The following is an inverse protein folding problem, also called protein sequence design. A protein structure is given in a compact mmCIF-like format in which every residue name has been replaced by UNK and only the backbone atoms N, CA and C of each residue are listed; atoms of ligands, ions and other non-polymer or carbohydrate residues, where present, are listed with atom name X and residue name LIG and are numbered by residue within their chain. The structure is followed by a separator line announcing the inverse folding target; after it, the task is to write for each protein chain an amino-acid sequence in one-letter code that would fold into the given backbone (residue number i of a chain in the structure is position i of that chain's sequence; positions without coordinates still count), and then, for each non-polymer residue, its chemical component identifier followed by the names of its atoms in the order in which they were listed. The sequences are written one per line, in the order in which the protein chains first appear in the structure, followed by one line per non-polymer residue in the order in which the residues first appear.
data_IF_504181756898
#
_entry.id   IF_504181756898
#
_cell.length_a   1.000
_cell.length_b   1.000
_cell.length_c   1.000
_cell.angle_alpha   90.00
_cell.angle_beta   90.00
_cell.angle_gamma   90.00
#
_symmetry.space_group_name_H-M   'P 1'
#
loop_
_entity.id
_entity.type
_entity.pdbx_description
1 polymer ?
#
# COMPACT_ATOMS: atom_id res chain seq x y z
N UNK A 1 -12.35 0.99 8.41
CA UNK A 1 -11.72 1.95 7.63
C UNK A 1 -10.91 2.22 8.08
N UNK A 2 -9.53 2.25 7.99
CA UNK A 2 -8.05 2.42 9.15
C UNK A 2 -7.54 3.85 8.71
N UNK A 3 -8.48 4.33 7.96
CA UNK A 3 -7.55 5.78 6.56
C UNK A 3 -6.93 6.67 7.74
N UNK A 4 -7.01 6.79 9.27
CA UNK A 4 -7.29 7.94 10.16
C UNK A 4 -5.30 7.74 10.39
N UNK A 5 -4.89 6.43 10.48
CA UNK A 5 -3.85 5.70 10.66
C UNK A 5 -2.67 6.20 9.32
N UNK A 6 -3.10 6.09 8.02
CA UNK A 6 -1.93 6.32 7.15
C UNK A 6 -1.64 8.08 7.18
N UNK A 7 -2.59 8.53 7.20
CA UNK A 7 -2.38 10.44 8.33
C UNK A 7 -1.35 10.80 8.74
N UNK A 8 -1.62 9.97 10.03
CA UNK A 8 -0.64 9.67 10.95
C UNK A 8 1.12 9.30 10.76
N UNK A 9 1.15 8.71 9.93
CA UNK A 9 2.21 7.75 9.46
C UNK A 9 3.01 8.89 8.49
N UNK A 10 2.12 9.48 7.62
CA UNK A 10 2.79 10.65 6.54
C UNK A 10 2.97 11.82 7.46
N UNK A 11 2.04 12.10 8.03
CA UNK A 11 2.45 13.38 9.04
C UNK A 11 3.84 13.04 9.90
N UNK A 12 3.86 11.95 10.18
CA UNK A 12 5.21 11.77 11.22
C UNK A 12 6.40 11.71 10.30
N UNK A 13 6.50 10.96 9.04
CA UNK A 13 7.29 10.71 8.31
C UNK A 13 7.63 12.09 7.86
N UNK A 14 6.99 13.07 7.09
CA UNK A 14 7.12 14.12 6.44
C UNK A 14 7.99 15.47 7.68
N UNK A 15 7.08 15.42 8.98
CA UNK A 15 7.82 16.01 9.89
C UNK A 15 9.29 15.79 10.25
N UNK A 16 9.53 14.32 10.63
CA UNK A 16 11.22 13.72 10.93
C UNK A 16 11.87 13.81 9.46
N UNK A 17 11.56 13.77 8.61
CA UNK A 17 11.67 14.04 7.20
C UNK A 17 12.61 16.14 7.04
N UNK A 18 12.12 16.45 8.28
CA UNK A 18 12.32 17.94 8.14
C UNK A 18 12.65 18.10 9.66
N UNK A 19 13.22 17.48 10.69
CA UNK A 19 13.90 17.94 11.62
C UNK A 19 12.74 18.41 12.59
N UNK A 20 11.52 18.53 12.44
CA UNK A 20 10.89 19.15 13.39
C UNK A 20 10.44 18.59 14.43
N UNK A 21 10.03 19.17 15.68
CA UNK A 21 9.55 18.51 17.00
C UNK A 21 8.11 18.53 16.57
N UNK A 22 7.14 17.59 17.44
CA UNK A 22 5.49 18.16 17.65
C UNK A 22 5.27 19.04 18.29
N UNK A 23 5.99 19.50 18.93
CA UNK A 23 5.48 21.06 19.15
C UNK A 23 5.43 22.11 18.19
N UNK A 24 6.51 21.86 17.72
CA UNK A 24 6.53 23.15 16.30
C UNK A 24 5.61 22.60 15.15
N UNK A 25 5.66 21.76 15.09
CA UNK A 25 4.45 21.26 14.05
C UNK A 25 2.93 21.71 14.39
N UNK A 26 2.84 21.28 15.56
CA UNK A 26 1.15 21.33 15.69
C UNK A 26 0.98 22.84 16.51
N UNK A 27 1.44 23.85 16.50
CA UNK A 27 1.70 25.25 17.29
C UNK A 27 0.36 25.82 16.43
N UNK A 28 -1.22 25.89 17.54
CA UNK A 28 -2.29 26.62 16.75
C UNK A 28 -2.74 25.87 15.78
N UNK A 29 -2.68 24.58 15.89
CA UNK A 29 -3.47 23.86 15.46
C UNK A 29 -4.12 22.34 16.54
N UNK A 30 -3.51 21.74 16.87
CA UNK A 30 -3.64 21.10 17.99
C UNK A 30 -2.89 20.69 19.30
N UNK A 31 -3.16 20.17 20.44
CA UNK A 31 -1.77 20.00 21.01
C UNK A 31 -0.95 18.79 20.89
N UNK A 32 0.51 18.97 21.13
CA UNK A 32 1.33 18.24 21.15
C UNK A 32 0.51 16.75 21.48
N UNK A 33 -0.10 16.39 22.71
CA UNK A 33 -0.45 14.89 23.15
C UNK A 33 -0.89 14.46 22.19
N UNK A 34 -1.97 15.09 21.37
CA UNK A 34 -3.09 14.84 20.27
C UNK A 34 -2.23 14.22 19.19
N UNK A 35 -1.02 15.38 18.80
CA UNK A 35 -0.55 15.31 17.34
C UNK A 35 0.00 14.02 17.64
N UNK A 36 0.73 13.45 18.83
CA UNK A 36 1.69 12.15 19.37
C UNK A 36 0.70 10.76 19.21
N UNK A 37 -0.60 10.96 19.72
CA UNK A 37 -1.89 9.92 19.13
C UNK A 37 -1.84 9.49 17.94
N UNK A 38 -2.02 10.84 16.97
CA UNK A 38 -2.14 10.56 15.84
C UNK A 38 -0.81 9.78 15.22
N UNK A 39 0.49 10.47 15.39
CA UNK A 39 1.02 10.10 14.42
C UNK A 39 1.67 8.41 14.94
N UNK A 40 1.15 7.81 16.43
CA UNK A 40 1.06 6.37 17.33
C UNK A 40 -0.40 5.74 16.23
N UNK A 41 -1.38 6.16 15.44
CA UNK A 41 -2.07 5.83 14.52
C UNK A 41 -3.33 5.29 16.01
N UNK A 42 -3.27 6.18 17.44
CA UNK A 42 -4.06 6.05 18.28
C UNK A 42 -5.27 6.93 18.56
N UNK A 43 -5.16 8.10 17.44
CA UNK A 43 -6.41 8.76 17.32
C UNK A 43 -6.44 9.08 15.43
N UNK A 44 -7.22 9.45 15.33
CA UNK A 44 -8.13 9.28 13.63
C UNK A 44 -8.24 11.09 13.78
N UNK A 45 -6.81 11.68 13.59
CA UNK A 45 -6.83 13.40 13.13
C UNK A 45 -8.77 13.85 12.22
N UNK A 46 -9.34 14.63 12.66
CA UNK A 46 -10.28 15.52 11.71
C UNK A 46 -9.43 15.70 10.10
N UNK A 47 -10.50 15.53 8.73
CA UNK A 47 -10.02 15.66 7.86
C UNK A 47 -9.32 17.70 7.85
N UNK A 48 -9.89 18.54 9.00
CA UNK A 48 -9.16 19.74 8.96
C UNK A 48 -7.98 20.04 9.26
N UNK A 49 -8.01 19.35 10.57
CA UNK A 49 -6.39 19.29 11.48
C UNK A 49 -5.26 18.35 10.65
N UNK A 50 -6.05 17.15 9.82
CA UNK A 50 -5.19 16.81 9.02
C UNK A 50 -4.71 17.53 7.50
N UNK A 51 -5.54 18.32 7.39
CA UNK A 51 -4.92 19.19 5.75
C UNK A 51 -3.83 20.43 6.53
N UNK A 52 -4.32 20.93 7.90
CA UNK A 52 -3.73 22.03 8.39
C UNK A 52 -2.14 21.56 8.39
N UNK A 53 -2.10 20.47 9.10
CA UNK A 53 -0.73 19.82 9.88
C UNK A 53 0.03 19.32 8.36
N UNK A 54 -0.41 19.23 7.54
CA UNK A 54 0.20 18.40 5.91
C UNK A 54 0.39 19.50 4.94
N UNK A 55 -0.35 20.98 4.96
CA UNK A 55 0.04 21.80 4.82
C UNK A 55 1.42 22.58 4.92
N UNK A 56 1.31 22.54 6.82
CA UNK A 56 2.37 23.23 7.51
C UNK A 56 3.64 22.69 6.85
N UNK A 57 3.68 21.70 6.78
CA UNK A 57 4.74 20.41 6.31
C UNK A 57 4.92 20.55 4.26
N UNK A 58 4.17 21.36 3.94
CA UNK A 58 4.19 21.81 2.46
C UNK A 58 3.86 20.66 1.91
N UNK A 59 2.61 19.55 2.09
CA UNK A 59 2.11 18.81 1.21
C UNK A 59 0.62 19.11 1.09
N UNK A 60 0.09 18.70 -0.17
CA UNK A 60 -1.66 18.27 -0.70
C UNK A 60 -2.02 17.34 -0.09
N UNK A 61 -3.14 17.57 0.91
CA UNK A 61 -4.02 15.89 1.07
C UNK A 61 -4.84 16.02 0.19
N UNK A 62 -5.08 14.99 -0.26
CA UNK A 62 -5.88 14.52 -1.06
C UNK A 62 -6.86 13.53 -0.44
N UNK A 63 -7.84 14.53 0.15
CA UNK A 63 -8.90 13.62 1.04
C UNK A 63 -9.96 12.68 0.57
N UNK A 64 -10.21 12.84 -0.62
CA UNK A 64 -10.81 11.91 -1.81
C UNK A 64 -10.96 11.17 -2.92
N UNK A 65 -10.05 10.80 -3.08
CA UNK A 65 -9.23 10.10 -4.02
C UNK A 65 -9.98 9.18 -4.68
N UNK A 66 -9.64 9.24 -5.95
CA UNK A 66 -10.36 7.75 -7.02
C UNK A 66 -10.31 6.61 -6.72
N UNK A 67 -11.47 5.79 -6.43
CA UNK A 67 -10.81 4.69 -5.90
C UNK A 67 -10.32 3.71 -6.95
N UNK A 68 -9.26 2.85 -6.22
CA UNK A 68 -8.17 1.90 -6.63
C UNK A 68 -8.51 0.47 -6.90
N UNK A 69 -9.93 0.40 -6.00
CA UNK A 69 -10.41 -1.21 -6.30
C UNK A 69 -10.26 -1.73 -7.82
N UNK A 70 -10.75 -0.65 -8.67
CA UNK A 70 -10.79 -1.64 -10.16
C UNK A 70 -9.18 -2.27 -10.41
N UNK A 71 -8.30 -1.42 -9.95
CA UNK A 71 -6.28 -1.83 -10.17
C UNK A 71 -6.36 -3.15 -9.19
N UNK A 72 -7.27 -3.23 -8.30
CA UNK A 72 -6.82 -4.11 -7.01
C UNK A 72 -7.58 -5.52 -7.47
N UNK A 73 -8.85 -5.71 -8.09
CA UNK A 73 -9.65 -6.20 -8.67
C UNK A 73 -8.74 -7.41 -10.23
N UNK A 74 -8.50 -6.41 -10.43
CA UNK A 74 -7.78 -6.97 -11.83
C UNK A 74 -6.28 -7.85 -11.61
N UNK A 75 -5.51 -7.00 -10.32
CA UNK A 75 -4.18 -7.57 -9.65
C UNK A 75 -4.82 -8.95 -9.29
N UNK A 76 -5.58 -9.06 -8.27
CA UNK A 76 -6.45 -10.26 -7.84
C UNK A 76 -7.03 -11.27 -8.74
N UNK A 77 -7.35 -11.20 -9.78
CA UNK A 77 -7.90 -11.96 -10.47
C UNK A 77 -7.31 -12.12 -11.58
N UNK A 78 -5.41 -11.65 -11.42
CA UNK A 78 -4.94 -11.96 -12.74
C UNK A 78 -4.81 -11.73 -14.06
N UNK A 79 -5.54 -10.89 -14.56
CA UNK A 79 -6.23 -9.80 -15.16
C UNK A 79 -5.07 -9.42 -16.15
N UNK A 80 -4.79 -9.47 -17.26
CA UNK A 80 -4.14 -8.76 -18.44
C UNK A 80 -4.24 -6.94 -18.13
N UNK A 81 -5.54 -6.94 -17.58
CA UNK A 81 -5.79 -5.58 -17.55
C UNK A 81 -5.60 -4.53 -16.59
N UNK A 82 -4.82 -5.73 -15.70
CA UNK A 82 -4.00 -4.86 -14.42
C UNK A 82 -3.08 -3.29 -14.91
N UNK A 83 -2.62 -3.91 -15.74
CA UNK A 83 -1.56 -2.78 -15.98
C UNK A 83 -2.24 -1.50 -16.86
N UNK A 84 -2.96 -1.60 -17.31
CA UNK A 84 -4.31 -0.82 -18.37
C UNK A 84 -4.61 0.17 -16.87
N UNK A 85 -5.15 -0.56 -16.16
CA UNK A 85 -5.90 0.12 -14.63
C UNK A 85 -4.79 1.02 -14.27
N UNK A 86 -3.56 0.06 -14.02
CA UNK A 86 -2.52 1.14 -13.34
C UNK A 86 -2.22 2.26 -13.92
N UNK A 87 -2.10 2.39 -15.54
CA UNK A 87 -1.14 3.79 -15.98
C UNK A 87 -2.42 4.46 -16.54
N UNK A 88 -4.00 4.22 -15.99
CA UNK A 88 -4.77 5.14 -15.93
C UNK A 88 -5.06 5.77 -14.46
N UNK A 89 -4.97 4.97 -13.37
CA UNK A 89 -5.35 4.91 -12.07
C UNK A 89 -4.53 5.75 -10.98
N UNK A 90 -3.62 5.10 -11.55
CA UNK A 90 -2.39 5.61 -10.16
C UNK A 90 -0.94 6.21 -11.22
N UNK A 91 -0.98 5.87 -12.03
CA UNK A 91 0.38 6.36 -12.66
C UNK A 91 0.42 8.27 -12.85
N UNK A 92 -0.58 8.34 -13.28
CA UNK A 92 -0.84 10.18 -13.21
C UNK A 92 -1.07 10.75 -12.19
N UNK A 93 -1.37 10.18 -11.19
CA UNK A 93 -1.25 10.72 -10.08
C UNK A 93 -1.09 9.89 -9.27
N UNK A 94 0.23 9.71 -8.83
CA UNK A 94 1.23 9.00 -8.15
C UNK A 94 1.33 10.13 -6.72
N UNK A 95 1.69 11.22 -6.70
CA UNK A 95 2.53 12.55 -6.13
C UNK A 95 0.46 12.65 -5.44
N UNK A 96 0.04 12.78 -6.12
CA UNK A 96 -1.58 13.33 -5.31
C UNK A 96 -2.03 12.02 -4.48
N UNK A 97 -1.87 10.80 -4.93
CA UNK A 97 -1.76 9.79 -4.39
C UNK A 97 -0.73 9.27 -2.91
N UNK A 98 0.00 9.40 -3.61
CA UNK A 98 1.19 9.21 -2.15
C UNK A 98 0.85 10.18 -0.95
N UNK A 99 -0.04 11.41 -1.09
CA UNK A 99 -0.62 12.26 0.36
C UNK A 99 -1.97 12.02 0.40
N UNK A 100 -2.94 10.87 0.37
CA UNK A 100 -3.95 10.53 0.71
C UNK A 100 -3.98 9.92 0.83
N UNK A 101 -5.30 8.79 1.48
CA UNK A 101 -6.13 7.49 2.59
C UNK A 101 -4.98 6.57 1.49
N UNK A 102 -5.01 6.30 0.07
CA UNK A 102 -4.77 5.43 -0.84
C UNK A 102 -2.81 5.48 -0.68
N UNK A 103 -2.42 5.77 -0.07
CA UNK A 103 -0.98 5.99 -0.07
C UNK A 103 -0.27 4.69 -0.18
N UNK A 104 -0.58 3.85 0.67
CA UNK A 104 -0.45 2.41 0.68
C UNK A 104 -1.12 1.34 -0.40
N UNK A 105 -2.30 2.00 -0.88
CA UNK A 105 -2.37 1.07 -1.67
C UNK A 105 -1.60 2.00 -2.67
N UNK A 106 -1.66 2.42 -3.55
CA UNK A 106 -0.47 3.49 -4.61
C UNK A 106 0.70 2.52 -4.69
N UNK A 107 1.63 2.93 -3.45
CA UNK A 107 2.67 2.74 -3.35
C UNK A 107 2.78 1.03 -3.61
N UNK A 108 2.06 -0.09 -3.13
CA UNK A 108 2.25 -1.54 -3.18
C UNK A 108 2.00 -1.64 -4.48
N UNK A 109 0.76 -1.33 -5.22
CA UNK A 109 0.08 -1.63 -6.44
C UNK A 109 1.65 -0.71 -7.56
N UNK A 110 1.91 -0.05 -7.27
CA UNK A 110 3.28 0.31 -8.22
C UNK A 110 4.45 -0.15 -7.74
N UNK A 111 5.24 -0.96 -6.67
CA UNK A 111 6.06 -1.70 -6.49
C UNK A 111 5.93 -2.64 -7.31
N UNK A 112 4.62 -3.40 -7.82
CA UNK A 112 4.22 -4.55 -8.17
C UNK A 112 4.22 -4.18 -9.60
N UNK A 113 4.11 -3.44 -10.34
CA UNK A 113 3.73 -3.11 -11.67
C UNK A 113 5.02 -2.67 -11.99
N UNK A 114 6.31 -2.04 -11.42
CA UNK A 114 7.06 -1.60 -11.62
C UNK A 114 8.34 -2.89 -11.80
N UNK A 115 7.85 -3.84 -11.31
CA UNK A 115 8.82 -4.90 -10.51
C UNK A 115 10.09 -4.79 -9.48
N UNK A 116 9.43 -3.43 -9.00
CA UNK A 116 10.91 -2.66 -8.10
C UNK A 116 10.39 -3.30 -6.45
N UNK A 117 11.53 -4.27 -6.11
CA UNK A 117 11.22 -4.59 -4.82
C UNK A 117 11.63 -3.14 -3.49
N UNK A 118 10.49 -2.55 -3.79
CA UNK A 118 10.47 -1.17 -2.44
C UNK A 118 9.27 -1.78 -1.46
N UNK A 119 9.71 -2.57 -0.58
CA UNK A 119 8.68 -2.77 0.37
C UNK A 119 8.44 -1.95 1.17
N UNK A 120 7.20 -1.52 1.77
CA UNK A 120 6.97 -0.38 2.57
C UNK A 120 7.59 -0.80 4.43
N UNK A 121 8.04 0.22 4.43
CA UNK A 121 9.28 0.43 5.80
C UNK A 121 7.85 -0.98 6.76
N UNK A 122 8.68 -1.07 7.76
CA UNK A 122 8.21 -2.07 8.64
C UNK A 122 7.01 -1.40 9.16
N UNK A 123 7.35 -0.17 9.74
CA UNK A 123 6.30 1.07 10.48
C UNK A 123 5.14 1.16 10.07
N UNK A 124 4.66 0.23 8.73
CA UNK A 124 3.65 1.09 7.80
C UNK A 124 2.81 -0.60 8.39
N UNK A 125 3.04 -1.53 8.66
CA UNK A 125 2.62 -3.06 8.62
C UNK A 125 1.51 -2.66 9.41
N UNK A 126 1.22 -1.96 10.85
CA UNK A 126 0.35 -2.15 11.99
C UNK A 126 -1.04 -1.26 10.85
N UNK A 127 -0.64 -0.49 9.94
CA UNK A 127 -1.75 0.35 9.50
C UNK A 127 -2.94 -0.22 8.27
N UNK A 128 -1.50 -1.30 7.50
CA UNK A 128 -2.08 -1.99 6.26
C UNK A 128 -2.93 -3.02 7.11
N UNK A 129 -3.90 -2.67 5.52
CA UNK A 129 -5.25 -4.17 5.51
C UNK A 129 -4.39 -5.54 5.45
N UNK A 130 -5.40 -6.29 5.12
CA UNK A 130 -4.88 -7.85 5.30
C UNK A 130 -4.67 -7.90 3.75
N UNK A 131 -5.14 -7.58 2.74
CA UNK A 131 -4.38 -7.37 0.99
C UNK A 131 -3.24 -6.91 0.97
N UNK A 132 -3.34 -5.38 1.27
CA UNK A 132 -1.89 -4.65 1.77
C UNK A 132 -0.60 -5.80 1.87
N UNK A 133 -1.07 -6.37 3.37
CA UNK A 133 0.22 -6.44 3.94
C UNK A 133 0.67 -7.88 2.93
N UNK A 134 -0.65 -8.93 2.53
CA UNK A 134 -0.76 -9.93 1.86
C UNK A 134 0.41 -9.84 0.58
N UNK A 135 0.09 -8.56 -0.17
CA UNK A 135 1.23 -8.07 -1.40
C UNK A 135 2.24 -7.41 -0.75
N UNK A 136 2.05 -6.73 0.33
CA UNK A 136 3.32 -6.43 0.49
C UNK A 136 4.65 -7.78 0.73
N UNK A 137 3.80 -9.06 1.09
CA UNK A 137 4.85 -10.06 1.42
C UNK A 137 5.33 -10.63 0.39
N UNK A 138 4.03 -10.82 -0.44
CA UNK A 138 4.75 -11.39 -2.02
C UNK A 138 5.58 -10.46 -2.34
N UNK A 139 6.26 -9.41 -2.46
CA UNK A 139 6.75 -8.12 -2.82
C UNK A 139 8.26 -8.56 -2.03
N UNK A 140 8.20 -9.40 -0.88
CA UNK A 140 9.51 -9.39 -0.55
C UNK A 140 9.69 -10.79 -0.24
N UNK A 141 9.10 -11.80 -1.44
CA UNK A 141 9.27 -13.20 -1.70
C UNK A 141 8.92 -13.80 -0.42
N UNK A 142 7.90 -13.35 0.22
CA UNK A 142 7.00 -14.64 1.82
C UNK A 142 6.18 -14.94 1.50
N UNK A 143 6.22 -15.86 0.57
CA UNK A 143 5.03 -16.71 -0.27
C UNK A 143 3.83 -16.83 0.01
N UNK A 144 4.56 -17.78 1.32
CA UNK A 144 3.63 -18.38 2.28
C UNK A 144 3.00 -18.05 3.35
N UNK A 145 3.52 -16.41 3.76
CA UNK A 145 2.48 -15.76 4.58
C UNK A 145 1.96 -14.71 3.25
N UNK A 146 2.25 -14.19 2.51
CA UNK A 146 1.28 -13.36 1.49
C UNK A 146 -0.04 -14.49 1.21
N UNK A 147 -0.33 -15.70 1.11
CA UNK A 147 -1.28 -16.92 0.84
C UNK A 147 -1.80 -17.20 2.08
N UNK A 148 -1.53 -17.30 3.39
CA UNK A 148 -1.75 -17.54 4.80
C UNK A 148 -2.72 -16.08 5.04
N UNK A 149 -2.34 -15.12 4.59
CA UNK A 149 -2.88 -13.39 5.00
C UNK A 149 -3.89 -13.31 3.59
N UNK A 150 -3.77 -13.69 2.37
CA UNK A 150 -4.59 -13.63 0.92
C UNK A 150 -5.95 -14.50 1.35
N UNK A 151 -5.75 -15.87 1.64
CA UNK A 151 -6.68 -16.99 2.32
C UNK A 151 -7.74 -16.19 3.13
N UNK A 152 -7.41 -15.13 3.84
CA UNK A 152 -8.41 -14.46 4.95
C UNK A 152 -9.24 -13.09 4.59
N UNK A 153 -8.87 -12.83 3.27
CA UNK A 153 -9.15 -11.45 2.82
C UNK A 153 -10.57 -11.86 1.91
N UNK A 154 -11.73 -11.57 1.96
CA UNK A 154 -12.69 -12.20 1.23
C UNK A 154 -12.74 -11.42 0.07
N UNK A 155 -11.86 -10.81 -0.87
CA UNK A 155 -11.47 -10.39 -1.59
C UNK A 155 -10.41 -10.91 -2.92
N UNK A 156 -9.58 -11.86 -2.04
CA UNK A 156 -8.87 -12.70 -2.62
C UNK A 156 -9.32 -13.85 -2.74
N UNK A 157 -9.26 -14.75 -4.63
CA UNK A 157 -9.71 -15.67 -5.14
C UNK A 157 -9.70 -16.81 -4.26
N UNK A 158 -10.83 -17.19 -3.61
CA UNK A 158 -10.89 -18.64 -2.94
C UNK A 158 -10.19 -20.06 -3.98
N UNK A 159 -9.77 -19.43 -4.95
CA UNK A 159 -9.01 -20.23 -6.12
C UNK A 159 -7.58 -20.62 -5.75
N UNK A 160 -7.40 -19.59 -5.06
CA UNK A 160 -5.62 -19.32 -5.16
C UNK A 160 -5.60 -20.07 -3.17
N UNK A 161 -5.74 -21.60 -3.53
CA UNK A 161 -4.95 -22.27 -2.69
C UNK A 161 -3.26 -22.72 -3.68
N UNK A 162 -3.37 -22.08 -4.37
CA UNK A 162 -2.36 -21.91 -5.33
C UNK A 162 -2.36 -19.81 -6.04
N UNK A 163 -1.20 -19.02 -5.67
CA UNK A 163 -1.03 -18.10 -7.23
C UNK A 163 -1.84 -18.44 -8.13
N UNK A 164 -2.73 -17.92 -8.53
CA UNK A 164 -3.69 -18.02 -9.90
C UNK A 164 -1.96 -17.79 -11.13
N UNK A 165 -2.31 -18.57 -11.63
CA UNK A 165 -1.11 -19.15 -13.01
C UNK A 165 -1.02 -17.64 -13.76
N UNK A 166 -1.73 -16.71 -13.34
CA UNK A 166 -1.79 -15.30 -13.83
C UNK A 166 -1.02 -14.02 -12.72
N UNK A 167 -0.84 -14.37 -11.87
CA UNK A 167 -0.30 -13.96 -10.89
C UNK A 167 1.47 -14.36 -11.29
N UNK A 168 1.73 -15.19 -11.62
CA UNK A 168 3.19 -16.07 -11.78
C UNK A 168 3.34 -15.36 -13.08
N UNK A 169 2.56 -15.31 -14.11
CA UNK A 169 2.59 -14.76 -15.77
C UNK A 169 2.85 -13.10 -15.91
N UNK A 170 2.56 -12.65 -14.76
CA UNK A 170 2.74 -11.22 -14.37
C UNK A 170 4.18 -10.83 -13.58
N UNK A 171 4.35 -11.92 -13.18
CA UNK A 171 6.20 -11.84 -12.46
C UNK A 171 7.12 -11.74 -13.96
N UNK A 172 8.06 -11.10 -12.94
CA UNK A 172 9.40 -10.86 -14.49
C UNK A 172 9.44 -11.89 -13.94
N UNK A 173 10.59 -12.55 -15.00
CA UNK A 173 11.27 -14.01 -14.99
C UNK A 173 12.55 -14.41 -13.91
N UNK A 174 12.57 -13.50 -13.37
CA UNK A 174 13.81 -13.42 -11.92
C UNK A 174 12.71 -14.18 -10.73
N UNK A 175 11.67 -13.12 -10.64
CA UNK A 175 10.63 -13.37 -9.48
C UNK A 175 10.25 -15.09 -9.74
N UNK A 176 9.89 -15.54 -10.62
CA UNK A 176 9.54 -16.65 -10.93
C UNK A 176 10.50 -18.10 -11.03
N UNK A 177 11.55 -17.67 -10.72
CA UNK A 177 12.98 -18.44 -10.07
C UNK A 177 12.91 -18.44 -8.42
N UNK A 178 12.41 -17.20 -8.15
CA UNK A 178 12.36 -17.28 -6.41
C UNK A 178 11.53 -18.00 -5.63
N UNK A 179 10.46 -18.25 -6.55
CA UNK A 179 9.23 -18.84 -6.17
C UNK A 179 9.28 -20.67 -5.23
N UNK A 180 8.48 -20.86 -4.61
CA UNK A 180 9.08 -22.33 -3.85
C UNK A 180 8.74 -23.16 -5.44
N UNK A 181 9.53 -23.88 -5.52
CA UNK A 181 9.57 -25.75 -5.98
C UNK A 181 8.08 -25.67 -6.60
N UNK A 182 7.37 -25.46 -5.67
CA UNK A 182 5.69 -26.56 -5.35
C UNK A 182 5.06 -25.67 -6.19
N UNK A 183 5.24 -24.23 -6.75
CA UNK A 183 4.16 -22.95 -7.33
C UNK A 183 4.83 -23.35 -8.66
N UNK A 184 5.80 -23.68 -8.95
CA UNK A 184 6.46 -23.83 -10.48
C UNK A 184 6.00 -24.85 -11.02
N UNK A 185 5.47 -26.04 -10.33
CA UNK A 185 4.63 -27.69 -11.59
C UNK A 185 3.45 -27.19 -12.04
N UNK A 186 3.21 -26.26 -12.34
CA UNK A 186 1.60 -26.27 -13.03
C UNK A 186 1.94 -26.20 -14.41
N UNK A 187 1.16 -27.44 -14.94
CA UNK A 187 0.95 -28.01 -16.55
C UNK A 187 0.85 -26.65 -17.02
N UNK A 188 1.66 -26.01 -17.89
CA UNK A 188 0.98 -25.27 -18.95
C UNK A 188 2.40 -23.75 -19.40
N UNK A 189 3.59 -24.06 -18.36
CA UNK A 189 4.96 -22.86 -18.89
C UNK A 189 5.36 -23.70 -19.90
N UNK A 190 5.84 -22.95 -21.04
CA UNK A 190 6.77 -23.69 -21.63
C UNK A 190 7.96 -23.13 -21.06
N UNK A 191 9.10 -24.22 -20.66
CA UNK A 191 10.33 -23.91 -20.59
C UNK A 191 11.37 -23.30 -21.50
#
# INVERSE_FOLDING_TARGET
MKGGGIAGLLIRQARLGRDWSQAGLCRGICAPSYLSKIEQGKAAPSPEVTELLLRRLGLVWTSEPESLEPCWKALLSGSPDFAACYERLVQPRQESLACSPLAADALLLAAFYEDELRPLPEEWEPFLSTRQLALQRGLQGRWEEAVRLGSRCRCWPRSAERPSMSMVNTLSPSRYCEMPAAWRQTPGIPT
#
